data_IF_725057870946
#
_entry.id   IF_725057870946
#
_cell.length_a   1.000
_cell.length_b   1.000
_cell.length_c   1.000
_cell.angle_alpha   90.00
_cell.angle_beta   90.00
_cell.angle_gamma   90.00
#
_symmetry.space_group_name_H-M   'P 1'
#
loop_
_entity.id
_entity.type
_entity.pdbx_description
1 polymer ?
#
# COMPACT_ATOMS: atom_id res chain seq x y z
N UNK A 1 9.63 -20.95 16.97
CA UNK A 1 11.22 -20.44 15.98
C UNK A 1 11.06 -21.17 14.95
N UNK A 2 9.53 -21.89 14.67
CA UNK A 2 9.57 -22.62 13.01
C UNK A 2 9.48 -22.15 11.86
N UNK A 3 9.41 -20.83 11.61
CA UNK A 3 9.22 -20.13 10.14
C UNK A 3 11.04 -20.05 9.37
N UNK A 4 11.66 -19.95 10.26
CA UNK A 4 13.08 -19.87 9.62
C UNK A 4 13.55 -20.97 9.15
N UNK A 5 13.29 -22.28 9.14
CA UNK A 5 13.49 -23.45 8.85
C UNK A 5 12.60 -24.31 7.90
N UNK A 6 11.64 -23.38 7.55
CA UNK A 6 10.23 -24.03 6.87
C UNK A 6 10.92 -24.06 5.18
N UNK A 7 10.75 -24.50 4.50
CA UNK A 7 11.35 -24.73 3.24
C UNK A 7 12.55 -25.21 2.58
N UNK A 8 12.42 -25.42 1.34
CA UNK A 8 13.76 -26.10 0.33
C UNK A 8 14.97 -25.43 0.27
N UNK A 9 14.60 -23.92 0.55
CA UNK A 9 15.69 -23.15 0.80
C UNK A 9 16.24 -22.63 -0.63
N UNK A 10 15.25 -23.21 -1.64
CA UNK A 10 15.69 -22.99 -3.36
C UNK A 10 14.17 -22.68 -3.86
N UNK A 11 14.78 -22.16 -4.83
CA UNK A 11 14.12 -21.28 -6.66
C UNK A 11 14.68 -21.96 -7.30
N UNK A 12 13.75 -22.79 -8.09
CA UNK A 12 14.19 -23.30 -9.53
C UNK A 12 15.30 -24.52 -8.64
N UNK A 13 15.72 -25.06 -7.81
CA UNK A 13 16.47 -25.56 -7.48
C UNK A 13 17.78 -25.36 -7.26
N UNK A 14 17.69 -23.96 -7.16
CA UNK A 14 19.14 -22.69 -6.68
C UNK A 14 18.83 -22.14 -5.65
N UNK A 15 20.02 -22.07 -4.47
CA UNK A 15 20.14 -21.89 -3.42
C UNK A 15 18.87 -20.38 -3.60
N UNK A 16 18.25 -20.13 -2.24
CA UNK A 16 17.76 -18.53 -2.30
C UNK A 16 18.58 -18.20 -1.78
N UNK A 17 19.26 -16.89 -2.31
CA UNK A 17 20.46 -15.96 -1.97
C UNK A 17 19.64 -14.75 -0.73
N UNK A 18 18.03 -15.07 -0.94
CA UNK A 18 17.25 -13.94 -0.16
C UNK A 18 16.83 -14.33 1.03
N UNK A 19 16.66 -15.65 1.53
CA UNK A 19 16.03 -16.19 2.46
C UNK A 19 16.59 -15.32 4.10
N UNK A 20 18.06 -15.26 4.24
CA UNK A 20 18.96 -14.30 4.81
C UNK A 20 17.80 -13.12 5.08
N UNK A 21 17.82 -12.48 4.10
CA UNK A 21 17.52 -11.18 4.21
C UNK A 21 15.54 -11.21 4.38
N UNK A 22 14.73 -12.10 4.34
CA UNK A 22 13.77 -12.50 5.11
C UNK A 22 13.41 -12.46 6.08
N UNK A 23 14.34 -13.44 6.40
CA UNK A 23 14.55 -14.04 7.88
C UNK A 23 14.52 -12.52 9.04
N UNK A 24 15.86 -11.54 8.51
CA UNK A 24 16.52 -10.66 9.16
C UNK A 24 15.55 -9.29 9.51
N UNK A 25 14.29 -9.20 8.09
CA UNK A 25 13.58 -8.33 7.96
C UNK A 25 12.16 -9.05 9.23
N UNK A 26 11.97 -9.95 9.42
CA UNK A 26 11.43 -10.61 9.85
C UNK A 26 11.15 -10.48 11.33
N UNK A 27 12.80 -11.02 11.70
CA UNK A 27 13.40 -10.90 13.09
C UNK A 27 13.35 -9.05 13.42
N UNK A 28 13.97 -8.55 13.07
CA UNK A 28 13.68 -7.37 13.09
C UNK A 28 12.05 -6.42 13.61
N UNK A 29 11.51 -7.17 12.68
CA UNK A 29 10.54 -6.60 12.75
C UNK A 29 9.41 -6.67 13.88
N UNK A 30 9.90 -8.46 14.58
CA UNK A 30 9.46 -9.16 15.76
C UNK A 30 9.52 -8.19 17.09
N UNK A 31 10.95 -7.60 16.83
CA UNK A 31 11.87 -6.75 17.93
C UNK A 31 11.30 -5.31 17.79
N UNK A 32 11.43 -5.20 16.94
CA UNK A 32 11.51 -3.40 17.27
C UNK A 32 10.18 -2.82 16.13
N UNK A 33 9.42 -3.77 15.19
CA UNK A 33 8.26 -2.81 14.19
C UNK A 33 9.12 -2.60 13.13
N UNK A 34 8.06 -1.47 12.63
CA UNK A 34 8.70 -0.77 11.29
C UNK A 34 9.19 0.62 12.18
N UNK A 35 10.25 1.20 11.84
CA UNK A 35 10.63 2.28 12.31
C UNK A 35 10.28 3.90 11.01
N UNK A 36 10.33 4.52 11.87
CA UNK A 36 10.01 5.89 11.19
C UNK A 36 10.49 5.73 9.99
N UNK A 37 12.27 5.46 10.28
CA UNK A 37 13.12 6.05 8.70
C UNK A 37 12.80 5.19 7.52
N UNK A 38 11.98 3.90 8.27
CA UNK A 38 11.13 2.76 6.66
C UNK A 38 10.30 2.84 6.37
N UNK A 39 9.28 3.32 7.75
CA UNK A 39 7.91 4.34 6.95
C UNK A 39 8.08 5.56 6.01
N UNK A 40 9.08 6.52 6.46
CA UNK A 40 9.26 7.58 5.59
C UNK A 40 10.16 6.75 4.29
N UNK A 41 10.45 5.90 3.70
CA UNK A 41 11.25 5.85 2.58
C UNK A 41 10.38 5.01 2.31
N UNK A 42 9.52 4.01 2.49
CA UNK A 42 8.20 3.36 1.56
C UNK A 42 7.39 4.18 0.92
N UNK A 43 6.78 5.28 2.21
CA UNK A 43 6.14 6.30 1.57
C UNK A 43 6.50 7.88 0.70
N UNK A 44 7.71 7.82 0.79
CA UNK A 44 8.83 8.40 -0.66
C UNK A 44 8.41 7.61 -1.81
N UNK A 45 8.99 6.63 -1.67
CA UNK A 45 8.62 5.45 -3.32
C UNK A 45 7.35 5.26 -3.82
N UNK A 46 6.52 5.50 -2.57
CA UNK A 46 4.80 5.23 -3.17
C UNK A 46 4.70 6.82 -3.81
N UNK A 47 5.20 7.80 -3.12
CA UNK A 47 5.08 9.18 -4.25
C UNK A 47 5.54 9.30 -5.12
N UNK A 48 6.42 8.84 -5.45
CA UNK A 48 7.44 8.89 -6.72
C UNK A 48 6.69 8.14 -7.95
N UNK A 49 6.48 7.05 -7.34
CA UNK A 49 5.26 6.19 -8.30
C UNK A 49 3.82 6.79 -8.45
N UNK A 50 3.39 7.05 -7.89
CA UNK A 50 1.92 7.63 -7.73
C UNK A 50 2.27 9.03 -8.42
N UNK A 51 3.29 9.98 -8.22
CA UNK A 51 3.58 11.28 -9.24
C UNK A 51 3.34 10.69 -10.66
N UNK A 52 3.84 9.50 -11.10
CA UNK A 52 4.24 8.98 -12.39
C UNK A 52 2.85 8.74 -13.08
N UNK A 53 1.90 7.65 -12.19
CA UNK A 53 0.53 7.37 -12.25
C UNK A 53 -0.38 8.53 -12.41
N UNK A 54 -0.30 9.72 -11.89
CA UNK A 54 -1.00 11.14 -11.61
C UNK A 54 -0.62 12.07 -13.18
N UNK A 55 0.93 12.01 -14.07
CA UNK A 55 0.99 12.49 -15.16
C UNK A 55 0.57 11.34 -16.31
N UNK A 56 0.39 10.24 -15.91
CA UNK A 56 -0.39 9.67 -17.13
C UNK A 56 -1.66 9.91 -17.03
N UNK A 57 -2.82 9.72 -16.10
CA UNK A 57 -3.90 9.59 -16.17
C UNK A 57 -3.92 11.38 -15.90
N UNK A 58 -3.16 12.10 -15.88
CA UNK A 58 -3.73 13.63 -16.56
C UNK A 58 -4.29 13.90 -17.86
N UNK A 59 -3.77 12.63 -18.75
CA UNK A 59 -4.45 12.71 -20.22
C UNK A 59 -5.23 11.67 -20.41
N UNK A 60 -5.26 10.86 -19.84
CA UNK A 60 -6.22 9.29 -19.86
C UNK A 60 -7.12 9.02 -18.89
N UNK A 61 -7.90 8.11 -18.74
CA UNK A 61 -8.85 7.52 -17.97
C UNK A 61 -8.24 6.27 -17.06
N UNK A 62 -7.23 5.88 -17.91
CA UNK A 62 -7.25 4.60 -17.14
C UNK A 62 -5.69 4.19 -17.52
N UNK A 63 -4.87 3.80 -16.69
CA UNK A 63 -3.31 3.66 -16.68
C UNK A 63 -2.78 2.99 -18.49
N UNK A 64 -3.85 2.49 -19.26
CA UNK A 64 -3.21 2.04 -20.43
C UNK A 64 -4.59 3.59 -21.23
N UNK A 65 -3.92 4.01 -22.57
CA UNK A 65 -5.01 4.24 -23.63
C UNK A 65 -5.95 4.00 -24.05
N UNK A 66 -5.89 2.32 -24.34
CA UNK A 66 -6.58 1.11 -24.62
C UNK A 66 -7.66 0.89 -23.70
N UNK A 67 -7.92 1.51 -22.32
CA UNK A 67 -8.58 1.66 -21.72
C UNK A 67 -8.67 0.68 -20.23
N UNK A 68 -9.59 0.11 -19.35
CA UNK A 68 -9.46 -0.73 -18.20
C UNK A 68 -8.44 -1.67 -18.80
N UNK A 69 -7.48 -2.13 -17.84
CA UNK A 69 -6.71 -3.35 -17.90
C UNK A 69 -6.66 -3.85 -16.52
N UNK A 70 -5.94 -4.73 -16.65
CA UNK A 70 -4.83 -5.47 -15.29
C UNK A 70 -4.14 -4.86 -14.49
N UNK A 71 -3.38 -3.81 -14.86
CA UNK A 71 -2.65 -2.54 -14.28
C UNK A 71 -3.55 -2.06 -13.85
N UNK A 72 -4.69 -1.59 -13.84
CA UNK A 72 -5.62 -0.61 -13.14
C UNK A 72 -6.04 -1.23 -11.72
N UNK A 73 -6.49 -2.55 -11.90
CA UNK A 73 -7.13 -3.52 -10.99
C UNK A 73 -5.72 -3.62 -10.05
N UNK A 74 -4.37 -3.78 -10.21
CA UNK A 74 -3.45 -4.13 -9.77
C UNK A 74 -2.81 -3.00 -8.46
N UNK A 75 -2.49 -1.92 -9.65
CA UNK A 75 -2.59 -0.40 -8.71
C UNK A 75 -3.61 -0.24 -8.06
N UNK A 76 -4.79 -0.43 -8.22
CA UNK A 76 -5.98 0.07 -7.47
C UNK A 76 -5.86 -0.72 -5.42
N UNK A 77 -5.43 -1.69 -5.62
CA UNK A 77 -5.01 -2.41 -4.72
C UNK A 77 -4.17 -2.18 -3.67
N UNK A 78 -3.00 -1.16 -4.39
CA UNK A 78 -2.03 -0.51 -3.61
C UNK A 78 -2.29 0.77 -3.19
N UNK A 79 -3.32 1.57 -4.02
CA UNK A 79 -3.72 2.98 -3.93
C UNK A 79 -5.04 2.72 -2.57
N UNK A 80 -5.67 1.44 -2.70
CA UNK A 80 -6.64 1.29 -1.42
C UNK A 80 -6.05 1.00 -0.21
N UNK A 81 -4.92 0.34 -0.17
CA UNK A 81 -4.51 -0.18 0.86
C UNK A 81 -3.38 0.91 1.88
N UNK A 82 -3.40 2.09 0.87
CA UNK A 82 -2.41 2.86 1.47
C UNK A 82 -3.45 4.28 1.96
N UNK A 83 -4.62 4.58 1.15
CA UNK A 83 -5.80 5.24 1.71
C UNK A 83 -6.22 4.92 2.78
N UNK A 84 -6.58 3.43 3.06
CA UNK A 84 -6.56 2.87 4.74
C UNK A 84 -5.67 3.05 5.53
N UNK A 85 -4.18 3.22 4.92
CA UNK A 85 -3.48 3.43 5.96
C UNK A 85 -3.71 5.15 6.33
N UNK A 86 -4.02 6.13 5.62
CA UNK A 86 -4.10 7.14 5.55
C UNK A 86 -3.17 7.93 4.84
N UNK A 87 -2.74 7.55 4.05
CA UNK A 87 -1.98 8.46 2.87
C UNK A 87 -2.88 8.66 1.89
N UNK A 88 -2.85 10.52 1.69
CA UNK A 88 -3.90 11.61 1.05
C UNK A 88 -3.64 11.43 -0.18
N UNK A 89 -4.09 10.65 -1.12
CA UNK A 89 -4.07 10.63 -2.50
C UNK A 89 -4.73 12.05 -3.16
N UNK A 90 -5.76 11.68 -3.04
CA UNK A 90 -6.45 13.17 -3.75
C UNK A 90 -5.64 14.45 -3.64
N UNK A 91 -5.01 14.55 -2.37
CA UNK A 91 -4.27 15.97 -2.27
C UNK A 91 -3.26 16.37 -2.91
N UNK A 92 -2.39 14.77 -2.63
CA UNK A 92 -0.89 14.34 -3.27
C UNK A 92 -1.01 14.88 -5.15
N UNK A 93 -2.10 14.09 -5.39
CA UNK A 93 -1.88 13.22 -6.71
C UNK A 93 -3.44 13.51 -7.08
N UNK A 94 -3.51 14.51 -7.86
CA UNK A 94 -5.27 14.99 -7.99
C UNK A 94 -5.99 13.95 -9.47
N UNK A 95 -5.04 13.16 -10.36
CA UNK A 95 -5.36 12.87 -11.47
C UNK A 95 -5.25 11.35 -10.89
N UNK A 96 -4.65 10.93 -9.99
CA UNK A 96 -4.86 9.40 -9.33
C UNK A 96 -5.73 9.55 -8.50
N UNK A 97 -6.12 10.14 -8.10
CA UNK A 97 -7.42 10.47 -6.73
C UNK A 97 -8.38 10.39 -7.43
N UNK A 98 -8.89 11.06 -8.71
CA UNK A 98 -10.08 10.92 -9.39
C UNK A 98 -10.10 9.59 -10.34
N UNK A 99 -9.10 8.76 -10.45
CA UNK A 99 -9.06 7.68 -11.26
C UNK A 99 -9.45 6.68 -9.92
N UNK A 100 -9.12 6.76 -9.01
CA UNK A 100 -9.04 5.96 -7.44
C UNK A 100 -10.89 6.18 -7.56
N UNK A 101 -11.17 7.13 -7.55
CA UNK A 101 -12.75 7.61 -6.80
C UNK A 101 -13.70 6.60 -7.92
N UNK A 102 -13.18 6.46 -9.35
CA UNK A 102 -13.63 5.96 -10.15
C UNK A 102 -13.83 4.29 -10.15
N UNK A 103 -12.45 4.30 -10.20
CA UNK A 103 -12.40 2.52 -9.60
C UNK A 103 -13.44 2.05 -8.40
N UNK A 104 -12.82 2.59 -7.37
CA UNK A 104 -14.22 2.64 -6.13
C UNK A 104 -15.13 2.27 -6.29
N UNK A 105 -16.11 3.01 -7.50
CA UNK A 105 -17.22 2.83 -7.95
C UNK A 105 -17.91 1.82 -8.76
N UNK A 106 -16.62 1.16 -8.99
CA UNK A 106 -17.06 0.05 -10.74
C UNK A 106 -18.06 -0.72 -9.03
N UNK A 107 -18.72 -1.72 -9.45
CA UNK A 107 -19.41 -2.54 -8.60
C UNK A 107 -18.66 -3.80 -8.39
N UNK A 108 -17.83 -4.19 -9.18
CA UNK A 108 -16.99 -5.25 -9.86
C UNK A 108 -16.06 -5.27 -8.02
N UNK A 109 -15.62 -4.07 -8.27
CA UNK A 109 -14.65 -3.48 -7.42
C UNK A 109 -14.97 -2.86 -5.86
N UNK A 110 -15.98 -2.44 -5.82
CA UNK A 110 -16.84 -2.11 -4.49
C UNK A 110 -16.76 -3.08 -3.49
N UNK A 111 -17.41 -4.43 -4.18
CA UNK A 111 -18.02 -5.48 -3.11
C UNK A 111 -16.42 -6.04 -2.85
N UNK A 112 -15.46 -6.07 -3.30
CA UNK A 112 -14.46 -7.01 -2.60
C UNK A 112 -13.28 -5.78 -1.87
N UNK A 113 -13.65 -4.56 -1.83
CA UNK A 113 -13.23 -3.90 -1.31
C UNK A 113 -14.23 -3.27 0.46
N UNK A 114 -15.14 -3.37 0.18
CA UNK A 114 -15.65 -3.67 1.72
C UNK A 114 -15.41 -3.98 2.45
N UNK A 115 -14.97 -3.56 3.59
CA UNK A 115 -14.48 -4.05 4.66
C UNK A 115 -15.73 -4.52 5.92
N UNK A 116 -15.70 -6.21 6.21
CA UNK A 116 -16.81 -5.62 7.04
C UNK A 116 -17.41 -4.98 8.53
N UNK A 117 -18.17 -4.48 8.98
CA UNK A 117 -18.35 -3.17 10.11
C UNK A 117 -17.50 -3.38 11.17
N UNK A 118 -17.02 -5.00 11.56
CA UNK A 118 -16.39 -4.76 12.79
C UNK A 118 -14.93 -4.87 12.62
N UNK A 119 -14.34 -4.53 11.14
CA UNK A 119 -13.13 -4.44 10.73
C UNK A 119 -13.40 -2.62 10.59
N UNK A 120 -14.23 -2.54 9.74
CA UNK A 120 -14.04 -1.08 9.58
C UNK A 120 -14.21 -0.46 10.68
N UNK A 121 -14.57 -0.93 11.61
CA UNK A 121 -14.48 -0.30 13.26
C UNK A 121 -13.45 0.21 13.77
N UNK A 122 -12.89 -1.42 13.82
CA UNK A 122 -11.54 -1.15 14.33
C UNK A 122 -10.37 0.00 13.53
N UNK A 123 -10.48 -0.39 11.98
CA UNK A 123 -9.75 0.56 11.18
C UNK A 123 -9.89 2.18 11.82
N UNK A 124 -11.16 2.33 12.16
CA UNK A 124 -11.52 3.86 12.08
C UNK A 124 -10.61 4.41 13.86
N UNK A 125 -11.31 3.57 14.98
CA UNK A 125 -10.84 3.75 15.64
C UNK A 125 -9.24 3.72 16.26
N UNK A 126 -8.47 2.67 15.37
CA UNK A 126 -7.30 3.13 15.28
C UNK A 126 -6.47 4.50 14.51
N UNK A 127 -7.24 4.97 13.16
CA UNK A 127 -6.82 5.70 12.77
C UNK A 127 -7.42 7.30 13.49
N UNK A 128 -8.54 6.95 14.53
CA UNK A 128 -8.70 8.45 15.38
C UNK A 128 -7.48 8.56 16.57
N UNK A 129 -7.13 6.77 16.96
CA UNK A 129 -6.13 7.22 17.88
C UNK A 129 -4.89 7.51 17.34
N UNK A 130 -3.88 7.17 16.20
CA UNK A 130 -2.84 7.52 15.67
C UNK A 130 -2.78 9.04 15.22
N UNK A 131 -4.08 9.72 14.97
CA UNK A 131 -4.40 10.78 14.96
C UNK A 131 -3.98 11.92 15.77
N UNK A 132 -4.69 11.65 17.17
CA UNK A 132 -4.63 11.78 18.08
C UNK A 132 -3.14 11.92 18.93
N UNK A 133 -2.44 10.61 18.86
CA UNK A 133 -1.10 10.87 18.81
C UNK A 133 0.07 11.22 18.42
N UNK A 134 -0.07 11.54 16.98
CA UNK A 134 0.46 12.59 16.16
C UNK A 134 1.63 11.57 14.97
N UNK A 135 0.93 10.17 15.86
CA UNK A 135 1.61 8.55 14.87
C UNK A 135 0.92 8.20 13.41
N UNK A 136 0.24 9.02 12.70
CA UNK A 136 -0.23 8.56 11.55
C UNK A 136 0.79 8.92 10.55
N UNK A 137 0.72 8.00 9.22
CA UNK A 137 1.67 8.31 8.16
C UNK A 137 1.74 9.11 7.75
N UNK A 138 0.62 10.87 7.87
CA UNK A 138 1.28 11.71 7.39
C UNK A 138 2.04 12.56 7.68
N UNK A 139 1.93 12.61 9.20
CA UNK A 139 2.62 13.31 10.27
C UNK A 139 4.44 12.34 10.29
N UNK A 140 4.23 10.54 10.24
CA UNK A 140 5.72 9.97 10.38
C UNK A 140 6.42 10.40 8.92
N UNK A 141 5.88 10.24 7.93
CA UNK A 141 6.59 10.27 6.79
C UNK A 141 6.78 11.74 6.26
N UNK A 142 5.86 12.68 6.65
CA UNK A 142 6.15 14.26 6.11
C UNK A 142 5.50 14.01 4.06
N UNK A 143 3.87 13.68 4.72
CA UNK A 143 3.33 13.57 3.58
C UNK A 143 2.04 15.37 3.33
#
# INVERSE_FOLDING_TARGET
KVYATAGSGTVNGKKDDRVGVEIDFWETYADGGITDEVAKAAAEKFRSIFNELDEILGNQEYLLPEGLSVLDIAWFIYANRLGLAGYPIGRLHPNLGKWYERMEQMPEIAKEIELPPPVRENFAATRAEHRAEGMHLEAVAGL
#
